data_IF_367118824976
#
_entry.id   IF_367118824976
#
_cell.length_a   1.000
_cell.length_b   1.000
_cell.length_c   1.000
_cell.angle_alpha   90.00
_cell.angle_beta   90.00
_cell.angle_gamma   90.00
#
_symmetry.space_group_name_H-M   'P 1'
#
loop_
_entity.id
_entity.type
_entity.pdbx_description
1 polymer ?
#
# COMPACT_ATOMS: atom_id res chain seq x y z
N UNK A 1 -11.17 14.66 3.42
CA UNK A 1 -9.64 13.98 3.75
C UNK A 1 -9.74 14.25 5.34
N UNK A 2 -10.26 15.02 5.74
CA UNK A 2 -9.63 15.25 7.77
C UNK A 2 -10.86 14.17 8.23
N UNK A 3 -11.94 13.62 7.89
CA UNK A 3 -12.99 12.65 8.95
C UNK A 3 -12.41 11.61 8.29
N UNK A 4 -11.70 10.97 7.33
CA UNK A 4 -11.01 9.52 7.69
C UNK A 4 -10.13 9.85 8.47
N UNK A 5 -9.39 10.55 8.07
CA UNK A 5 -7.89 10.91 9.77
C UNK A 5 -8.59 10.72 11.04
N UNK A 6 -9.68 11.53 11.43
CA UNK A 6 -10.53 11.08 12.27
C UNK A 6 -10.83 9.90 12.94
N UNK A 7 -11.47 9.11 12.03
CA UNK A 7 -11.94 7.53 12.24
C UNK A 7 -10.44 6.74 12.40
N UNK A 8 -9.72 7.05 11.62
CA UNK A 8 -7.97 6.36 11.98
C UNK A 8 -7.45 6.33 13.42
N UNK A 9 -7.31 8.02 13.61
CA UNK A 9 -6.95 8.60 14.94
C UNK A 9 -7.49 8.04 16.40
N UNK A 10 -9.17 7.52 15.81
CA UNK A 10 -9.72 7.10 16.92
C UNK A 10 -9.63 5.32 16.87
N UNK A 11 -9.69 4.79 15.68
CA UNK A 11 -8.89 3.50 15.80
C UNK A 11 -7.77 3.29 16.97
N UNK A 12 -6.64 3.96 15.98
CA UNK A 12 -5.24 4.11 16.97
C UNK A 12 -5.51 4.03 18.43
N UNK A 13 -6.12 5.00 19.08
CA UNK A 13 -6.06 5.25 20.18
C UNK A 13 -7.05 4.12 21.23
N UNK A 14 -8.27 3.91 20.68
CA UNK A 14 -8.52 2.21 21.04
C UNK A 14 -8.29 1.16 20.80
N UNK A 15 -7.58 0.91 19.94
CA UNK A 15 -6.90 -0.22 19.97
C UNK A 15 -6.02 -0.22 20.91
N UNK A 16 -5.10 0.44 20.76
CA UNK A 16 -4.49 1.07 22.03
C UNK A 16 -4.70 0.78 23.27
N UNK A 17 -5.35 1.71 23.57
CA UNK A 17 -6.14 1.66 25.04
C UNK A 17 -7.23 -0.21 25.23
N UNK A 18 -7.31 -0.92 24.38
CA UNK A 18 -8.00 -1.97 24.50
C UNK A 18 -6.98 -3.41 24.46
N UNK A 19 -5.87 -3.16 24.03
CA UNK A 19 -4.54 -3.84 24.26
C UNK A 19 -3.60 -3.58 25.84
N UNK A 20 -4.08 -2.43 26.20
CA UNK A 20 -3.13 -2.40 27.32
C UNK A 20 -3.97 -2.23 28.54
N UNK A 21 -5.47 -2.00 28.24
CA UNK A 21 -6.31 -1.51 29.78
C UNK A 21 -6.21 -3.25 30.11
N UNK A 22 -6.33 -2.80 31.71
CA UNK A 22 -6.90 -4.05 32.63
C UNK A 22 -8.48 -3.94 33.28
N UNK A 23 -8.89 -2.44 32.93
CA UNK A 23 -9.92 -1.71 33.62
C UNK A 23 -11.60 -2.50 32.81
N UNK A 24 -11.82 -2.58 33.49
CA UNK A 24 -13.25 -3.15 32.29
C UNK A 24 -14.47 -1.89 32.03
N UNK A 25 -14.23 -1.73 32.78
CA UNK A 25 -14.94 0.09 32.88
C UNK A 25 -14.25 0.76 30.87
N UNK A 26 -12.81 1.20 31.15
CA UNK A 26 -12.18 1.60 30.13
C UNK A 26 -12.04 0.77 29.20
N UNK A 27 -12.25 -0.35 28.67
CA UNK A 27 -12.64 -1.31 28.27
C UNK A 27 -13.70 -1.23 27.25
N UNK A 28 -14.82 -1.20 28.01
CA UNK A 28 -16.01 -0.35 27.27
C UNK A 28 -16.22 0.63 27.25
N UNK A 29 -15.07 1.55 27.33
CA UNK A 29 -15.68 3.41 26.71
C UNK A 29 -14.81 3.11 25.36
N UNK A 30 -13.71 1.95 25.46
CA UNK A 30 -13.14 2.26 23.87
C UNK A 30 -13.33 1.07 22.97
N UNK A 31 -14.64 0.19 23.18
CA UNK A 31 -15.45 -0.41 22.62
C UNK A 31 -16.44 0.67 22.41
N UNK A 32 -17.19 1.43 22.78
CA UNK A 32 -17.97 2.29 22.79
C UNK A 32 -17.46 3.68 21.38
N UNK A 33 -16.18 3.89 21.70
CA UNK A 33 -15.46 4.85 21.22
C UNK A 33 -14.88 3.93 19.28
N UNK A 34 -14.74 3.00 19.54
CA UNK A 34 -15.12 2.28 18.57
C UNK A 34 -16.57 1.72 17.26
N UNK A 35 -17.12 1.74 17.94
CA UNK A 35 -18.87 1.55 17.52
C UNK A 35 -19.07 3.79 16.55
N UNK A 36 -18.30 4.44 17.77
CA UNK A 36 -18.57 5.76 17.26
C UNK A 36 -18.08 5.86 16.03
N UNK A 37 -16.75 5.27 16.28
CA UNK A 37 -15.63 5.33 14.81
C UNK A 37 -16.16 4.97 13.79
N UNK A 38 -16.73 4.00 13.58
CA UNK A 38 -17.27 3.18 12.56
C UNK A 38 -19.06 3.68 12.34
N UNK A 39 -19.51 4.25 13.21
CA UNK A 39 -21.08 5.31 12.90
C UNK A 39 -20.65 6.69 11.77
N UNK A 40 -19.56 7.11 12.33
CA UNK A 40 -18.58 8.16 11.48
C UNK A 40 -18.18 7.50 10.53
N UNK A 41 -17.60 6.87 9.77
CA UNK A 41 -17.39 6.67 8.93
C UNK A 41 -18.33 6.22 7.74
N UNK A 42 -19.25 5.32 8.63
CA UNK A 42 -20.39 5.24 7.39
C UNK A 42 -20.75 6.89 7.12
N UNK A 43 -21.25 7.84 8.03
CA UNK A 43 -21.67 8.81 7.61
C UNK A 43 -20.60 9.73 6.12
N UNK A 44 -19.96 9.17 5.24
CA UNK A 44 -19.06 9.81 4.62
C UNK A 44 -18.68 9.24 3.78
N UNK A 45 -18.19 7.72 3.95
CA UNK A 45 -17.80 7.03 2.98
C UNK A 45 -18.48 6.26 2.02
N UNK A 46 -18.24 6.76 0.68
CA UNK A 46 -18.91 5.86 -0.25
C UNK A 46 -18.15 4.54 -0.54
N UNK A 47 -19.31 3.78 -0.46
CA UNK A 47 -18.72 2.11 -0.60
C UNK A 47 -18.00 1.90 -0.89
N UNK A 48 -17.35 2.21 -2.36
CA UNK A 48 -16.59 1.50 -3.32
C UNK A 48 -15.02 1.34 -3.11
N UNK A 49 -14.55 2.02 -2.28
CA UNK A 49 -13.18 1.93 -1.52
C UNK A 49 -12.62 0.78 -0.67
N UNK A 50 -13.53 0.25 0.19
CA UNK A 50 -13.57 -0.48 1.41
C UNK A 50 -13.26 -1.90 0.98
N UNK A 51 -14.44 -2.71 0.23
CA UNK A 51 -14.50 -3.93 -0.13
C UNK A 51 -13.26 -4.15 -1.29
N UNK A 52 -12.87 -3.78 -1.96
CA UNK A 52 -11.57 -4.09 -2.41
C UNK A 52 -10.48 -4.49 -1.82
N UNK A 53 -9.86 -3.35 -0.62
CA UNK A 53 -8.52 -3.07 0.06
C UNK A 53 -9.20 -4.86 1.07
N UNK A 54 -10.11 -5.41 1.81
CA UNK A 54 -10.19 -5.96 2.21
C UNK A 54 -10.21 -7.83 1.63
N UNK A 55 -9.97 -8.07 0.23
CA UNK A 55 -10.01 -9.32 -0.20
C UNK A 55 -10.73 -9.80 -0.74
N UNK A 56 -12.41 -9.39 -0.14
CA UNK A 56 -13.19 -9.53 -0.34
C UNK A 56 -13.82 -9.48 -1.63
N UNK A 57 -14.14 -10.67 -2.41
CA UNK A 57 -14.79 -10.95 -3.74
C UNK A 57 -16.49 -11.24 -3.08
N UNK A 58 -16.80 -10.11 -3.15
CA UNK A 58 -18.52 -9.49 -2.84
C UNK A 58 -19.08 -8.11 -3.32
N UNK A 59 -20.10 -8.28 -4.15
CA UNK A 59 -21.20 -7.95 -4.22
C UNK A 59 -21.39 -6.29 -2.95
N UNK A 60 -21.76 -5.12 -4.20
CA UNK A 60 -21.90 -3.88 -3.74
C UNK A 60 -23.01 -3.83 -2.62
N UNK A 61 -22.49 -4.12 -1.42
CA UNK A 61 -23.46 -3.71 0.01
C UNK A 61 -22.60 -2.34 0.48
N UNK A 62 -24.04 -1.34 0.12
CA UNK A 62 -23.92 -0.10 1.37
C UNK A 62 -22.49 -0.35 2.63
N UNK A 63 -21.70 0.28 2.63
CA UNK A 63 -20.76 0.31 4.02
C UNK A 63 -21.41 0.66 5.36
N UNK A 64 -21.50 -0.29 5.97
CA UNK A 64 -22.72 -0.16 7.42
C UNK A 64 -21.68 -0.06 8.15
N UNK A 65 -21.81 0.80 9.08
CA UNK A 65 -21.17 0.89 10.53
C UNK A 65 -20.08 -0.23 11.11
N UNK A 66 -21.75 -1.54 10.89
CA UNK A 66 -21.27 -3.11 11.25
C UNK A 66 -20.23 -3.63 10.34
N UNK A 67 -19.86 -2.99 9.16
CA UNK A 67 -18.71 -3.20 8.14
C UNK A 67 -17.63 -2.74 8.57
N UNK A 68 -17.90 -1.36 8.92
CA UNK A 68 -16.53 -0.44 9.51
C UNK A 68 -16.02 -1.00 10.71
N UNK A 69 -16.77 -1.35 11.37
CA UNK A 69 -16.53 -1.84 12.91
C UNK A 69 -15.73 -3.29 13.19
N UNK A 70 -16.08 -4.33 12.15
CA UNK A 70 -15.41 -5.15 11.82
C UNK A 70 -14.31 -4.77 11.70
N UNK A 71 -13.68 -3.62 10.38
CA UNK A 71 -12.47 -3.19 9.61
C UNK A 71 -11.63 -2.70 10.92
N UNK A 72 -12.44 -2.06 11.64
CA UNK A 72 -11.98 -1.52 13.04
C UNK A 72 -11.24 -2.68 14.12
N UNK A 73 -11.73 -3.53 13.78
CA UNK A 73 -11.72 -4.47 15.15
C UNK A 73 -10.78 -5.93 14.63
N UNK A 74 -10.63 -5.88 13.57
CA UNK A 74 -9.89 -6.91 12.66
C UNK A 74 -7.91 -6.64 12.84
N UNK A 75 -7.62 -5.51 13.50
CA UNK A 75 -6.28 -5.70 14.18
C UNK A 75 -6.34 -5.50 15.41
N UNK A 76 -5.58 -6.30 16.42
CA UNK A 76 -5.17 -6.08 17.31
C UNK A 76 -3.66 -5.93 18.33
N UNK A 77 -3.53 -5.52 19.21
CA UNK A 77 -2.25 -5.21 19.56
C UNK A 77 -2.04 -3.57 19.37
N UNK A 78 -0.68 -3.01 19.33
CA UNK A 78 -0.57 -1.51 19.21
C UNK A 78 -1.19 -1.45 17.52
N UNK A 79 -1.26 -0.10 17.25
CA UNK A 79 -1.46 -0.15 15.81
C UNK A 79 -0.17 0.98 15.43
N UNK A 80 0.23 0.08 14.16
CA UNK A 80 1.20 0.45 13.44
C UNK A 80 0.99 0.49 11.76
N UNK A 81 1.96 1.22 11.00
CA UNK A 81 1.78 1.60 9.65
C UNK A 81 2.14 0.27 9.20
N UNK A 82 1.29 0.05 8.31
CA UNK A 82 1.27 -1.39 7.08
C UNK A 82 2.50 -1.08 6.46
N UNK A 83 3.28 -2.01 5.66
CA UNK A 83 4.70 -1.42 5.14
C UNK A 83 4.55 -2.15 3.90
N UNK A 84 4.23 -1.50 2.86
CA UNK A 84 4.05 -1.67 1.14
C UNK A 84 5.50 -1.19 0.47
N UNK A 85 6.46 -2.52 -0.29
CA UNK A 85 7.10 -2.27 -0.60
C UNK A 85 7.52 -2.52 -2.51
N UNK A 86 8.08 -1.46 -3.15
CA UNK A 86 7.66 -1.61 -4.33
C UNK A 86 9.31 -1.78 -5.14
N UNK A 87 9.30 -2.88 -5.96
CA UNK A 87 10.51 -2.94 -6.61
C UNK A 87 10.76 -1.98 -7.78
N UNK A 88 11.82 -1.21 -8.03
CA UNK A 88 11.92 -0.26 -8.94
C UNK A 88 12.93 -0.89 -9.80
N UNK A 89 12.95 -1.46 -11.09
CA UNK A 89 13.83 -2.03 -11.95
C UNK A 89 13.83 -1.26 -13.18
N UNK A 90 14.97 -1.16 -13.75
CA UNK A 90 15.67 -0.59 -14.71
C UNK A 90 16.18 -1.32 -16.50
N UNK A 91 15.68 -1.09 -17.01
CA UNK A 91 16.03 -1.61 -18.25
C UNK A 91 16.23 -0.36 -19.53
N UNK A 92 17.21 -0.20 -20.15
CA UNK A 92 17.44 0.89 -21.53
C UNK A 92 16.49 2.05 -21.02
N UNK A 93 17.20 2.93 -19.64
CA UNK A 93 16.21 3.92 -19.62
C UNK A 93 14.78 4.03 -19.23
N UNK A 94 14.25 2.55 -19.12
CA UNK A 94 12.96 2.51 -19.02
C UNK A 94 12.24 1.33 -17.65
N UNK A 95 11.33 1.97 -17.21
CA UNK A 95 11.09 0.98 -15.80
C UNK A 95 10.14 0.10 -16.02
N UNK A 96 10.05 -0.96 -15.16
CA UNK A 96 9.22 -2.15 -15.48
C UNK A 96 7.99 -1.87 -14.43
N UNK A 97 7.08 -2.40 -15.51
CA UNK A 97 5.78 -1.96 -14.68
C UNK A 97 5.02 -3.47 -15.00
N UNK A 98 4.14 -3.80 -14.10
CA UNK A 98 2.75 -5.03 -13.80
C UNK A 98 1.10 -3.85 -14.05
N UNK A 99 1.03 -4.67 -15.06
CA UNK A 99 -0.85 -4.87 -15.57
C UNK A 99 -1.39 -5.02 -14.24
N UNK A 100 -2.01 -4.66 -13.30
CA UNK A 100 -2.97 -5.18 -12.08
C UNK A 100 -4.05 -5.79 -12.59
N UNK A 101 -4.44 -7.24 -11.96
CA UNK A 101 -5.71 -7.93 -12.21
C UNK A 101 -6.66 -7.39 -11.54
N UNK A 102 -6.48 -6.25 -10.62
CA UNK A 102 -7.75 -5.72 -9.89
C UNK A 102 -8.38 -5.00 -10.40
N UNK A 103 -8.08 -3.68 -11.23
CA UNK A 103 -8.66 -2.39 -11.97
C UNK A 103 -7.95 -2.43 -13.35
N UNK A 104 -6.92 -2.80 -13.45
CA UNK A 104 -6.82 -3.07 -15.00
C UNK A 104 -5.59 -2.02 -14.98
N UNK A 105 -5.21 -1.44 -14.51
CA UNK A 105 -3.91 -0.31 -14.59
C UNK A 105 -2.86 -0.66 -14.27
N UNK A 106 -1.72 -0.21 -14.11
CA UNK A 106 -0.13 -0.44 -14.63
C UNK A 106 -0.05 0.39 -12.77
N UNK A 107 1.59 -0.33 -12.25
CA UNK A 107 2.20 0.09 -11.31
C UNK A 107 3.67 -0.72 -11.11
N UNK A 108 4.24 0.28 -10.45
CA UNK A 108 5.54 -1.09 -9.91
C UNK A 108 5.39 -2.02 -9.38
N UNK A 109 6.00 -3.65 -9.44
CA UNK A 109 5.83 -4.32 -9.19
C UNK A 109 5.82 -4.47 -7.44
N UNK A 110 5.38 -5.11 -6.39
CA UNK A 110 5.42 -5.24 -5.14
C UNK A 110 3.74 -5.08 -4.72
N UNK A 111 3.83 -5.37 -2.81
CA UNK A 111 2.77 -5.14 -2.28
C UNK A 111 3.33 -5.31 -0.68
N UNK A 112 2.69 -5.70 0.01
CA UNK A 112 2.84 -6.04 1.52
C UNK A 112 3.89 -6.42 2.18
N UNK A 113 4.50 -5.98 3.04
CA UNK A 113 5.82 -6.46 3.57
C UNK A 113 5.07 -7.54 4.95
N UNK A 114 6.11 -9.08 3.97
CA UNK A 114 5.36 -10.02 4.86
C UNK A 114 6.56 -10.05 6.23
N UNK A 115 6.04 -10.70 7.35
CA UNK A 115 6.90 -10.50 8.37
C UNK A 115 7.93 -12.23 8.28
N UNK A 116 8.77 -12.42 8.53
CA UNK A 116 10.05 -12.53 8.75
C UNK A 116 10.87 -12.39 7.17
N UNK A 117 10.29 -11.77 6.56
CA UNK A 117 11.11 -11.15 5.34
C UNK A 117 11.51 -9.56 5.51
N UNK A 118 13.20 -9.63 5.02
CA UNK A 118 13.68 -8.17 4.64
C UNK A 118 12.95 -7.13 3.65
N UNK A 119 12.68 -5.47 3.69
CA UNK A 119 12.50 -5.00 2.67
C UNK A 119 13.27 -5.49 1.15
N UNK A 120 14.11 -6.00 1.31
CA UNK A 120 15.07 -6.55 -0.08
C UNK A 120 14.23 -7.50 -0.78
N UNK A 121 14.36 -8.31 0.84
CA UNK A 121 13.56 -9.96 0.37
C UNK A 121 12.81 -9.91 -0.44
N UNK A 122 11.08 -9.23 -0.38
CA UNK A 122 10.30 -8.28 -0.13
C UNK A 122 10.00 -7.75 -1.86
N UNK A 123 11.04 -7.40 -1.92
CA UNK A 123 11.20 -6.49 -3.61
C UNK A 123 11.57 -7.29 -4.23
N UNK A 124 12.37 -8.54 -4.06
CA UNK A 124 13.09 -9.46 -5.35
C UNK A 124 12.01 -10.52 -5.61
N UNK A 125 11.25 -10.73 -4.15
CA UNK A 125 10.04 -11.78 -4.38
C UNK A 125 8.99 -11.28 -5.03
N UNK A 126 8.77 -10.39 -4.46
CA UNK A 126 7.27 -9.56 -5.33
C UNK A 126 7.78 -9.17 -6.87
N UNK A 127 8.75 -8.58 -7.45
CA UNK A 127 8.77 -9.11 -8.81
C UNK A 127 9.26 -10.05 -9.38
N UNK A 128 9.52 -11.36 -9.09
CA UNK A 128 9.59 -12.26 -9.64
C UNK A 128 8.36 -12.73 -9.23
N UNK A 129 7.39 -12.82 -8.59
CA UNK A 129 6.04 -13.64 -8.57
C UNK A 129 5.28 -12.78 -9.78
N UNK A 130 5.45 -11.21 -9.64
CA UNK A 130 4.29 -10.31 -10.38
C UNK A 130 4.72 -10.65 -12.13
N UNK A 131 6.46 -10.56 -11.64
CA UNK A 131 6.70 -10.33 -13.66
C UNK A 131 7.17 -11.34 -14.02
N UNK A 132 7.82 -12.16 -13.21
CA UNK A 132 8.62 -13.40 -13.85
C UNK A 132 10.13 -12.78 -14.08
N UNK A 133 10.71 -11.87 -13.84
CA UNK A 133 11.91 -11.15 -13.54
C UNK A 133 12.77 -11.46 -12.31
N UNK A 134 14.18 -12.48 -12.78
CA UNK A 134 15.03 -12.12 -11.69
C UNK A 134 15.68 -11.03 -11.32
N UNK A 135 15.62 -10.30 -9.92
CA UNK A 135 16.24 -9.30 -9.45
C UNK A 135 17.18 -9.02 -8.22
N UNK A 136 17.99 -8.11 -8.34
CA UNK A 136 18.52 -7.98 -6.61
C UNK A 136 18.45 -6.92 -6.35
N UNK A 137 18.03 -6.73 -5.10
CA UNK A 137 17.85 -5.04 -4.43
C UNK A 137 19.10 -4.70 -3.94
N UNK A 138 19.29 -3.43 -4.46
CA UNK A 138 20.55 -3.03 -4.29
C UNK A 138 20.74 -1.44 -3.56
N UNK A 139 19.61 -0.58 -3.67
CA UNK A 139 19.45 0.46 -2.85
C UNK A 139 18.18 0.40 -2.44
N UNK A 140 17.91 1.49 -1.59
CA UNK A 140 16.83 2.09 -0.86
C UNK A 140 16.57 3.33 -1.34
N UNK A 141 15.31 3.73 -2.30
CA UNK A 141 15.38 5.03 -2.92
C UNK A 141 14.61 6.15 -2.18
N UNK A 142 13.65 5.63 -1.95
CA UNK A 142 12.68 6.48 -0.84
C UNK A 142 11.65 5.62 0.42
N UNK A 143 11.53 5.67 1.24
CA UNK A 143 10.70 5.51 2.13
C UNK A 143 9.63 6.79 2.42
N UNK A 144 7.90 6.95 2.17
CA UNK A 144 7.41 7.65 1.81
C UNK A 144 5.83 7.09 2.83
N UNK A 145 5.46 8.18 3.56
CA UNK A 145 3.98 8.26 4.47
C UNK A 145 3.13 8.67 3.31
N UNK A 146 2.33 7.27 2.83
CA UNK A 146 0.94 7.22 1.91
C UNK A 146 0.19 8.40 1.91
N UNK A 147 -0.27 8.73 3.21
CA UNK A 147 -1.01 9.80 3.23
C UNK A 147 -0.40 11.41 2.79
N UNK A 148 0.98 11.64 3.13
CA UNK A 148 0.93 12.77 2.54
C UNK A 148 1.65 13.07 0.54
N UNK A 149 1.60 11.97 0.03
CA UNK A 149 1.62 11.80 -1.40
C UNK A 149 0.15 11.37 -1.97
N UNK A 150 0.04 12.37 -3.06
CA UNK A 150 -1.58 12.19 -3.66
C UNK A 150 -1.93 10.95 -3.94
N UNK A 151 -2.12 10.11 -3.51
CA UNK A 151 -3.15 8.94 -3.38
C UNK A 151 -4.00 9.29 -2.70
N UNK A 152 -5.37 8.30 -3.31
CA UNK A 152 -6.50 7.92 -2.78
C UNK A 152 -6.77 7.83 -1.36
N UNK A 153 -7.44 8.09 -0.63
CA UNK A 153 -7.54 8.28 0.61
C UNK A 153 -7.72 6.74 1.03
N UNK A 154 -7.33 5.82 2.11
CA UNK A 154 -7.07 4.36 2.57
C UNK A 154 -7.57 4.40 3.83
N UNK A 155 -8.23 3.89 3.96
CA UNK A 155 -8.27 3.30 5.94
C UNK A 155 -7.37 2.94 6.26
N UNK A 156 -6.17 2.08 5.89
CA UNK A 156 -5.39 1.46 6.42
C UNK A 156 -4.04 3.07 6.21
N UNK A 157 -3.16 2.82 7.26
CA UNK A 157 -1.90 4.00 7.47
C UNK A 157 -0.75 3.04 6.77
N UNK A 158 -0.29 3.40 5.86
CA UNK A 158 0.86 2.90 4.95
C UNK A 158 2.25 3.60 4.97
N UNK A 159 3.33 3.01 5.37
CA UNK A 159 4.69 3.37 4.75
C UNK A 159 4.78 2.74 3.13
N UNK A 160 5.05 3.43 2.18
CA UNK A 160 5.56 2.86 1.09
C UNK A 160 7.54 3.16 0.81
N UNK A 161 8.19 1.81 0.22
CA UNK A 161 9.15 1.41 0.39
C UNK A 161 9.76 0.95 -1.04
N UNK A 162 10.63 2.21 -1.97
CA UNK A 162 10.94 2.04 -3.19
C UNK A 162 12.30 1.80 -3.06
N UNK A 163 12.42 0.03 -3.36
CA UNK A 163 13.75 -0.42 -3.99
C UNK A 163 14.38 -0.76 -5.14
N UNK A 164 15.82 0.06 -5.45
CA UNK A 164 16.35 -0.24 -6.89
C UNK A 164 16.74 -1.68 -6.97
N UNK A 165 16.45 -2.48 -7.66
CA UNK A 165 16.56 -4.15 -8.04
C UNK A 165 17.28 -3.68 -9.31
N UNK A 166 18.10 -4.49 -9.08
CA UNK A 166 18.98 -4.59 -10.63
C UNK A 166 18.84 -5.84 -11.59
N UNK A 167 18.53 -5.95 -12.92
CA UNK A 167 17.76 -7.17 -13.47
C UNK A 167 19.33 -8.11 -13.68
N UNK A 168 18.97 -9.31 -13.13
CA UNK A 168 19.94 -10.35 -13.27
C UNK A 168 19.78 -11.38 -14.65
N UNK A 169 18.09 -11.43 -14.89
CA UNK A 169 17.72 -12.15 -15.92
C UNK A 169 15.87 -12.70 -15.97
N UNK A 170 15.33 -13.46 -15.84
CA UNK A 170 14.17 -13.97 -16.34
C UNK A 170 13.82 -12.92 -17.65
N UNK A 171 11.98 -13.71 -17.57
CA UNK A 171 11.58 -13.05 -18.67
C UNK A 171 9.87 -12.85 -18.21
N UNK A 172 9.07 -11.84 -18.96
CA UNK A 172 7.57 -11.98 -18.71
C UNK A 172 6.88 -12.91 -18.65
N UNK A 173 6.13 -13.27 -16.97
CA UNK A 173 5.63 -14.10 -16.83
C UNK A 173 3.92 -13.30 -16.31
N UNK A 174 3.50 -14.16 -16.67
CA UNK A 174 1.98 -13.79 -16.31
C UNK A 174 1.80 -14.43 -14.75
N UNK A 175 0.48 -13.67 -13.70
CA UNK A 175 0.49 -14.19 -12.21
C UNK A 175 -0.89 -14.15 -12.08
N UNK A 176 -1.42 -14.58 -10.92
CA UNK A 176 -3.05 -14.15 -10.63
C UNK A 176 -3.08 -12.99 -10.65
N UNK A 177 -2.11 -12.13 -10.00
CA UNK A 177 -2.29 -10.34 -9.63
C UNK A 177 -2.28 -9.88 -10.87
N UNK A 178 -1.49 -10.53 -12.30
CA UNK A 178 -0.67 -9.82 -12.79
C UNK A 178 -1.26 -9.92 -14.74
N UNK A 179 -1.81 -9.13 -15.07
CA UNK A 179 -2.22 -9.35 -16.52
C UNK A 179 -1.61 -9.40 -17.65
N UNK A 180 -0.16 -8.15 -17.37
CA UNK A 180 1.00 -8.10 -18.39
C UNK A 180 1.18 -7.46 -17.74
N UNK A 181 3.19 -7.51 -18.34
CA UNK A 181 4.74 -6.53 -17.95
C UNK A 181 4.87 -5.76 -19.21
N UNK A 182 5.28 -4.62 -18.58
CA UNK A 182 5.99 -3.99 -19.99
C UNK A 182 7.13 -2.92 -19.19
N UNK A 183 8.15 -2.18 -20.00
CA UNK A 183 9.03 -1.30 -19.82
C UNK A 183 8.36 0.10 -20.35
N UNK A 184 8.50 0.46 -19.53
CA UNK A 184 7.96 2.30 -20.04
C UNK A 184 9.11 3.50 -19.58
N UNK A 185 9.22 4.18 -20.84
CA UNK A 185 10.03 5.39 -20.39
C UNK A 185 9.18 6.58 -19.50
N UNK A 186 9.79 7.54 -18.86
CA UNK A 186 9.25 8.71 -18.27
C UNK A 186 8.32 9.99 -18.76
N UNK A 187 8.25 9.59 -20.18
CA UNK A 187 7.28 10.41 -21.01
C UNK A 187 6.14 9.39 -21.91
N UNK A 188 6.69 8.11 -21.30
CA UNK A 188 5.13 7.15 -22.05
C UNK A 188 4.49 6.18 -21.03
N UNK A 189 4.44 6.88 -19.78
CA UNK A 189 3.76 6.68 -18.80
C UNK A 189 2.59 5.97 -18.75
N UNK A 190 1.86 4.69 -18.77
CA UNK A 190 0.60 4.27 -19.20
C UNK A 190 -0.47 4.49 -17.83
N UNK A 191 -1.78 4.52 -17.77
CA UNK A 191 -2.70 5.07 -17.09
C UNK A 191 -2.17 3.77 -15.95
N UNK A 192 -1.85 5.00 -14.82
CA UNK A 192 -1.62 4.53 -13.03
C UNK A 192 -2.14 3.72 -12.25
N UNK A 193 -2.31 2.91 -11.72
CA UNK A 193 -3.20 2.61 -10.50
C UNK A 193 -2.63 3.44 -9.22
N UNK A 194 -3.49 4.59 -9.37
CA UNK A 194 -3.36 5.32 -8.34
C UNK A 194 -3.33 5.25 -6.47
N UNK A 195 -4.02 3.92 -6.45
CA UNK A 195 -3.37 3.28 -4.98
C UNK A 195 -2.23 2.89 -4.61
N UNK A 196 -1.86 2.41 -6.11
CA UNK A 196 -0.52 1.75 -5.75
C UNK A 196 0.55 2.40 -5.83
N UNK A 197 0.78 3.40 -7.09
CA UNK A 197 1.66 4.44 -7.31
C UNK A 197 1.39 5.30 -8.04
N UNK A 198 1.90 6.76 -7.43
CA UNK A 198 1.37 8.47 -8.39
C UNK A 198 2.47 8.64 -9.34
N UNK A 199 2.03 9.32 -10.22
CA UNK A 199 2.99 9.95 -11.42
C UNK A 199 4.77 10.19 -11.25
N UNK A 200 3.53 11.66 -9.67
CA UNK A 200 5.17 11.97 -9.45
C UNK A 200 6.38 11.15 -8.39
N UNK A 201 5.41 9.87 -8.21
CA UNK A 201 6.50 8.94 -7.14
C UNK A 201 7.29 8.08 -8.58
N UNK A 202 6.45 8.20 -9.76
CA UNK A 202 7.38 7.29 -10.73
C UNK A 202 8.40 8.07 -11.43
N UNK A 203 8.17 9.10 -11.54
CA UNK A 203 9.31 10.33 -11.82
C UNK A 203 10.39 10.42 -10.83
N UNK A 204 10.18 10.76 -9.43
CA UNK A 204 11.21 10.63 -8.86
C UNK A 204 12.39 9.47 -8.60
N UNK A 205 11.29 8.35 -8.92
CA UNK A 205 12.36 6.83 -9.34
C UNK A 205 13.42 7.00 -10.63
N UNK A 206 12.63 8.06 -11.81
CA UNK A 206 13.71 8.07 -12.86
C UNK A 206 14.73 8.99 -12.23
N UNK A 207 14.40 10.33 -11.93
CA UNK A 207 15.45 11.07 -11.40
C UNK A 207 16.86 10.17 -10.46
N UNK A 208 16.18 9.26 -9.15
CA UNK A 208 17.12 8.53 -8.37
C UNK A 208 17.98 7.62 -9.48
N UNK A 209 17.12 6.88 -10.39
CA UNK A 209 18.71 6.30 -11.55
C UNK A 209 18.95 6.96 -12.32
N UNK A 210 18.71 8.62 -12.71
CA UNK A 210 20.15 9.33 -13.52
C UNK A 210 20.91 9.53 -12.79
N UNK A 211 20.65 9.88 -11.26
CA UNK A 211 21.56 10.32 -10.14
C UNK A 211 21.91 9.37 -9.30
N UNK A 212 22.32 8.16 -9.15
CA UNK A 212 22.61 7.84 -8.26
C UNK A 212 23.56 7.71 -6.82
N UNK A 213 23.95 9.19 -6.52
CA UNK A 213 24.45 9.56 -5.83
C UNK A 213 23.26 10.08 -4.65
N UNK A 214 22.48 10.31 -5.20
CA UNK A 214 21.21 11.19 -4.33
C UNK A 214 20.93 10.15 -3.20
N UNK A 215 20.87 11.11 -1.83
CA UNK A 215 20.06 10.29 -0.76
C UNK A 215 18.95 9.84 -0.78
N UNK A 216 18.77 8.66 0.02
CA UNK A 216 17.23 8.17 -0.13
C UNK A 216 16.16 9.13 0.24
N UNK A 217 15.07 9.28 -0.31
CA UNK A 217 14.08 10.37 -0.02
C UNK A 217 13.42 9.90 1.29
N UNK A 218 12.98 10.74 2.11
CA UNK A 218 12.10 10.37 3.71
C UNK A 218 11.14 11.49 3.48
N UNK A 219 9.82 11.30 3.88
CA UNK A 219 8.87 12.18 4.61
C UNK A 219 9.02 12.64 6.08
#
# INVERSE_FOLDING_TARGET
>A
MLRLEWVRRLQTITQAGLTYTRDAYDRQRYEQLQELAAEIAESFAPVTSTASQLGATGSQLGATSESWLDLIRAEKGYATPKVDVRGVVERDGKLLFMREAHDGLWSLPGGWADIGESPSQIAEREVLEETGFVVKASKLLAVYDKARHAHPPEFWYCYKMFVRCELHGGAPARSIETLDTSFFGVNELPPLSQPRVTEAQVRRMFEHLAHPDLPTDFD
#
